data_IF_449935499530
#
_entry.id   IF_449935499530
#
_cell.length_a   1.000
_cell.length_b   1.000
_cell.length_c   1.000
_cell.angle_alpha   90.00
_cell.angle_beta   90.00
_cell.angle_gamma   90.00
#
_symmetry.space_group_name_H-M   'P 1'
#
loop_
_entity.id
_entity.type
_entity.pdbx_description
1 polymer ?
#
# COMPACT_ATOMS: atom_id res chain seq x y z
N UNK A 1 -80.29 -18.45 10.84
CA UNK A 1 -79.02 -18.39 10.31
C UNK A 1 -78.10 -18.79 10.93
N UNK A 2 -77.47 -19.82 10.77
CA UNK A 2 -76.38 -20.30 11.43
C UNK A 2 -74.83 -20.41 10.76
N UNK A 3 -74.03 -19.57 11.74
CA UNK A 3 -72.47 -19.07 11.22
C UNK A 3 -71.77 -20.02 12.04
N UNK A 4 -71.35 -21.51 10.91
CA UNK A 4 -70.31 -21.79 11.21
C UNK A 4 -68.83 -21.02 11.74
N UNK A 5 -68.12 -21.34 12.13
CA UNK A 5 -66.99 -20.46 12.57
C UNK A 5 -65.96 -21.22 12.16
N UNK A 6 -65.21 -20.82 10.87
CA UNK A 6 -63.84 -21.89 10.74
C UNK A 6 -63.19 -21.38 11.34
N UNK A 7 -62.31 -22.95 12.43
CA UNK A 7 -61.07 -22.70 12.63
C UNK A 7 -60.05 -22.57 11.57
N UNK A 8 -59.19 -21.52 11.83
CA UNK A 8 -57.85 -21.13 11.02
C UNK A 8 -57.24 -22.02 11.76
N UNK A 9 -56.95 -23.53 11.71
CA UNK A 9 -55.75 -23.99 12.33
C UNK A 9 -54.50 -23.20 11.53
N UNK A 10 -53.47 -22.74 12.92
CA UNK A 10 -52.11 -22.04 12.05
C UNK A 10 -51.08 -23.38 12.35
N UNK A 11 -50.48 -23.52 11.38
CA UNK A 11 -49.43 -24.22 11.09
C UNK A 11 -47.99 -24.17 12.42
N UNK A 12 -48.08 -25.09 13.21
CA UNK A 12 -46.94 -24.99 14.68
C UNK A 12 -45.77 -24.98 14.17
N UNK A 13 -45.48 -23.90 13.80
CA UNK A 13 -43.67 -23.26 12.97
C UNK A 13 -42.91 -24.44 14.26
N UNK A 14 -42.06 -25.41 13.28
CA UNK A 14 -41.29 -26.42 14.18
C UNK A 14 -40.13 -25.48 14.68
N UNK A 15 -39.92 -24.85 16.12
CA UNK A 15 -39.24 -24.69 16.21
C UNK A 15 -37.95 -25.21 17.17
N UNK A 16 -37.24 -25.80 15.94
CA UNK A 16 -36.32 -26.58 16.12
C UNK A 16 -34.86 -25.79 16.60
N UNK A 17 -34.30 -25.53 17.67
CA UNK A 17 -33.47 -24.82 18.26
C UNK A 17 -32.22 -25.44 17.52
N UNK A 18 -31.35 -24.81 17.69
CA UNK A 18 -29.53 -25.19 16.78
C UNK A 18 -29.25 -26.45 17.86
N UNK A 19 -28.61 -27.25 16.94
CA UNK A 19 -28.13 -28.46 17.82
C UNK A 19 -26.77 -28.05 17.97
N UNK A 20 -26.33 -28.51 19.14
CA UNK A 20 -24.74 -28.64 19.67
C UNK A 20 -23.86 -28.17 19.01
N UNK A 21 -23.90 -29.75 18.24
CA UNK A 21 -22.61 -29.84 17.35
C UNK A 21 -22.69 -28.94 16.62
N UNK A 22 -23.69 -28.70 15.86
CA UNK A 22 -24.08 -27.43 14.35
C UNK A 22 -23.42 -25.98 14.81
N UNK A 23 -23.69 -25.85 16.50
CA UNK A 23 -22.70 -24.57 16.67
C UNK A 23 -21.43 -24.68 16.67
N UNK A 24 -21.29 -26.05 17.10
CA UNK A 24 -19.45 -26.37 17.09
C UNK A 24 -19.00 -25.86 15.48
N UNK A 25 -19.33 -26.53 15.26
CA UNK A 25 -19.30 -27.07 13.28
C UNK A 25 -19.25 -25.13 12.36
N UNK A 26 -20.31 -24.73 13.10
CA UNK A 26 -20.37 -23.00 12.34
C UNK A 26 -19.05 -22.51 13.06
N UNK A 27 -18.82 -22.19 14.54
CA UNK A 27 -17.86 -21.69 15.57
C UNK A 27 -16.28 -22.28 14.30
N UNK A 28 -16.22 -23.42 14.25
CA UNK A 28 -14.99 -23.90 14.02
C UNK A 28 -14.79 -23.20 12.14
N UNK A 29 -15.91 -23.18 11.20
CA UNK A 29 -16.04 -22.51 10.03
C UNK A 29 -15.82 -20.83 10.26
N UNK A 30 -15.95 -20.37 10.87
CA UNK A 30 -15.81 -18.76 11.34
C UNK A 30 -14.59 -18.74 11.62
N UNK A 31 -14.37 -19.14 12.47
CA UNK A 31 -12.70 -19.16 12.87
C UNK A 31 -12.02 -19.39 11.76
N UNK A 32 -11.62 -20.14 10.60
CA UNK A 32 -11.18 -20.20 9.30
C UNK A 32 -11.60 -18.98 8.43
N UNK A 33 -12.63 -18.59 8.41
CA UNK A 33 -13.22 -17.81 7.33
C UNK A 33 -12.22 -16.42 8.35
N UNK A 34 -12.44 -16.15 9.21
CA UNK A 34 -11.52 -15.14 10.24
C UNK A 34 -10.04 -14.90 10.38
N UNK A 35 -9.57 -16.40 10.02
CA UNK A 35 -8.00 -16.73 9.63
C UNK A 35 -7.71 -16.12 8.38
N UNK A 36 -8.48 -16.65 7.73
CA UNK A 36 -8.42 -16.29 6.07
C UNK A 36 -8.48 -14.65 5.91
N UNK A 37 -9.11 -14.25 6.51
CA UNK A 37 -9.54 -12.49 6.14
C UNK A 37 -8.05 -12.01 7.29
N UNK A 38 -7.75 -12.57 8.32
CA UNK A 38 -6.22 -11.74 8.85
C UNK A 38 -5.45 -11.95 7.74
N UNK A 39 -5.35 -13.13 7.01
CA UNK A 39 -3.88 -12.89 6.22
C UNK A 39 -3.92 -11.99 4.96
N UNK A 40 -5.15 -11.90 4.42
CA UNK A 40 -5.80 -11.12 3.39
C UNK A 40 -4.94 -9.94 3.84
N UNK A 41 -5.98 -9.02 4.59
CA UNK A 41 -6.04 -7.60 5.41
C UNK A 41 -4.04 -7.30 5.50
N UNK A 42 -3.43 -8.73 6.39
CA UNK A 42 -1.85 -8.59 6.27
C UNK A 42 -1.33 -8.19 5.15
N UNK A 43 -1.44 -8.89 4.16
CA UNK A 43 -0.63 -8.31 2.89
C UNK A 43 -1.54 -7.28 2.03
N UNK A 44 -2.88 -6.76 2.51
CA UNK A 44 -2.90 -6.05 1.76
C UNK A 44 -2.16 -4.80 1.98
N UNK A 45 -2.60 -4.43 4.08
CA UNK A 45 -1.55 -3.47 4.46
C UNK A 45 -0.52 -3.18 3.99
N UNK A 46 0.46 -4.30 3.79
CA UNK A 46 1.81 -4.19 3.16
C UNK A 46 1.74 -3.85 2.14
N UNK A 47 1.04 -4.25 0.88
CA UNK A 47 0.94 -3.14 -0.45
C UNK A 47 0.82 -1.70 -0.24
N UNK A 48 -0.27 -1.47 0.51
CA UNK A 48 -0.32 -0.35 0.82
C UNK A 48 0.74 0.66 1.07
N UNK A 49 1.34 0.11 2.11
CA UNK A 49 2.74 1.37 3.07
C UNK A 49 3.53 1.14 1.49
N UNK A 50 4.07 -0.02 0.94
CA UNK A 50 4.87 0.31 0.04
C UNK A 50 4.05 1.27 -0.98
N UNK A 51 2.92 0.97 -1.68
CA UNK A 51 2.56 2.30 -2.48
C UNK A 51 2.51 3.54 -2.16
N UNK A 52 2.52 3.91 -0.70
CA UNK A 52 2.98 5.31 -0.22
C UNK A 52 4.54 5.59 -0.14
N UNK A 53 5.31 4.36 -0.06
CA UNK A 53 6.70 5.13 -0.19
C UNK A 53 6.84 5.47 -1.62
N UNK A 54 6.48 4.24 -2.77
CA UNK A 54 6.63 4.56 -3.86
C UNK A 54 6.22 5.89 -4.51
N UNK A 55 5.29 6.65 -3.84
CA UNK A 55 4.65 7.82 -4.30
C UNK A 55 5.47 9.01 -3.84
N UNK A 56 6.00 8.61 -2.27
CA UNK A 56 7.22 9.59 -1.68
C UNK A 56 8.15 9.57 -2.38
N UNK A 57 8.97 8.44 -2.46
CA UNK A 57 10.34 8.50 -3.23
C UNK A 57 9.98 9.60 -5.06
N UNK A 58 8.73 8.96 -5.53
CA UNK A 58 8.72 9.30 -6.59
C UNK A 58 8.55 11.14 -6.51
N UNK A 59 7.92 11.75 -5.31
CA UNK A 59 8.04 12.93 -5.31
C UNK A 59 8.89 14.08 -5.20
N UNK A 60 10.04 12.86 -4.36
CA UNK A 60 11.56 13.35 -3.85
C UNK A 60 12.24 13.32 -5.16
N UNK A 61 12.01 12.17 -5.85
CA UNK A 61 12.86 12.40 -7.36
C UNK A 61 12.34 13.72 -8.32
N UNK A 62 10.98 13.85 -8.17
CA UNK A 62 10.62 15.12 -9.02
C UNK A 62 10.88 16.69 -8.69
N UNK A 63 11.24 16.12 -7.25
CA UNK A 63 11.66 17.49 -6.64
C UNK A 63 13.17 17.69 -6.52
N UNK A 64 14.26 16.75 -6.88
CA UNK A 64 15.54 17.24 -7.67
C UNK A 64 15.35 17.09 -9.01
N UNK A 65 14.65 16.50 -10.00
CA UNK A 65 14.67 17.21 -10.88
C UNK A 65 14.54 18.52 -11.58
N UNK A 66 13.36 19.24 -10.61
CA UNK A 66 12.91 20.42 -10.34
C UNK A 66 14.36 21.44 -10.07
N UNK A 67 14.56 21.10 -8.94
CA UNK A 67 15.76 21.43 -8.02
C UNK A 67 17.15 21.68 -9.36
N UNK A 68 17.53 20.47 -10.00
CA UNK A 68 18.45 20.12 -11.05
C UNK A 68 18.30 20.94 -12.49
N UNK A 69 17.04 21.41 -12.96
CA UNK A 69 16.38 21.90 -13.62
C UNK A 69 16.32 23.40 -13.78
N UNK A 70 16.28 23.72 -12.20
CA UNK A 70 15.89 25.01 -11.53
C UNK A 70 17.69 26.16 -11.57
N UNK A 71 18.42 25.48 -11.21
CA UNK A 71 19.21 26.04 -10.77
C UNK A 71 20.72 25.77 -11.72
N UNK A 72 20.45 24.49 -12.38
CA UNK A 72 21.57 24.51 -13.80
C UNK A 72 21.97 25.19 -15.47
N UNK A 73 22.36 25.96 -15.61
CA UNK A 73 22.53 25.91 -17.14
C UNK A 73 22.83 24.73 -17.48
N UNK A 74 22.45 24.43 -19.28
CA UNK A 74 22.68 23.63 -19.87
C UNK A 74 24.11 23.04 -19.69
N UNK A 75 25.25 24.35 -19.44
CA UNK A 75 26.84 23.78 -19.83
C UNK A 75 27.25 23.35 -18.49
N UNK A 76 26.31 23.49 -17.67
CA UNK A 76 27.20 23.16 -16.52
C UNK A 76 26.45 22.26 -15.57
N UNK A 77 25.33 21.29 -16.43
CA UNK A 77 25.41 19.97 -16.22
C UNK A 77 25.87 18.67 -16.11
N UNK A 78 26.94 18.96 -16.89
CA UNK A 78 27.99 18.32 -16.80
C UNK A 78 29.59 17.99 -15.55
N UNK A 79 28.88 18.92 -14.92
CA UNK A 79 30.01 19.62 -13.83
C UNK A 79 28.81 19.40 -12.67
N UNK A 80 27.56 18.84 -12.43
CA UNK A 80 27.03 18.69 -11.09
C UNK A 80 27.23 17.50 -10.70
N UNK A 81 27.84 17.15 -9.85
CA UNK A 81 28.93 16.58 -8.96
C UNK A 81 27.19 15.54 -8.49
N UNK A 82 27.68 14.18 -8.60
CA UNK A 82 26.60 12.71 -8.08
C UNK A 82 26.21 13.05 -6.30
N UNK A 83 25.46 14.19 -6.20
CA UNK A 83 25.76 14.17 -4.66
C UNK A 83 24.27 13.66 -3.81
N UNK A 84 24.93 12.74 -3.01
CA UNK A 84 24.14 11.77 -2.56
C UNK A 84 23.19 12.89 -1.37
N UNK A 85 21.74 12.89 -1.28
CA UNK A 85 21.18 14.18 -0.25
C UNK A 85 19.85 13.06 0.19
N UNK A 86 20.52 13.21 1.77
CA UNK A 86 19.07 12.44 2.66
C UNK A 86 17.92 13.26 2.76
N UNK A 87 16.41 12.86 2.62
CA UNK A 87 15.83 13.63 3.01
C UNK A 87 15.12 12.63 3.93
N UNK A 88 14.18 13.31 4.85
CA UNK A 88 13.49 12.32 5.71
C UNK A 88 11.98 12.56 5.85
N UNK A 89 11.41 11.75 5.04
CA UNK A 89 9.69 11.95 5.42
C UNK A 89 9.06 10.82 5.98
N UNK A 90 8.39 11.12 6.73
CA UNK A 90 7.43 10.12 7.51
C UNK A 90 8.14 8.94 8.28
N UNK A 91 9.33 9.49 8.66
CA UNK A 91 10.68 8.70 9.62
C UNK A 91 11.26 7.93 8.61
N UNK A 92 11.48 7.91 7.53
CA UNK A 92 12.01 6.96 6.66
C UNK A 92 13.41 7.85 6.18
N UNK A 93 14.67 7.37 5.95
CA UNK A 93 15.59 8.06 5.29
C UNK A 93 15.66 7.97 3.85
N UNK A 94 15.80 8.73 2.71
CA UNK A 94 15.12 8.76 1.71
C UNK A 94 16.66 9.23 0.67
N UNK A 95 17.60 7.97 0.48
CA UNK A 95 19.20 8.74 0.09
C UNK A 95 18.63 8.69 -1.68
N UNK A 96 19.52 10.38 -2.21
CA UNK A 96 19.02 10.25 -3.54
C UNK A 96 20.32 10.81 -4.02
N UNK A 97 20.50 9.66 -5.31
CA UNK A 97 21.44 10.06 -6.30
C UNK A 97 21.02 10.20 -7.69
N UNK A 98 22.04 11.42 -8.61
CA UNK A 98 21.78 11.49 -9.62
C UNK A 98 22.77 11.30 -10.68
N UNK A 99 22.77 10.70 -11.66
CA UNK A 99 23.53 10.66 -13.16
C UNK A 99 23.62 11.07 -14.21
N UNK A 100 24.63 12.05 -14.82
CA UNK A 100 24.21 13.09 -16.04
C UNK A 100 24.90 12.08 -16.74
N UNK A 101 24.15 12.02 -17.97
CA UNK A 101 24.71 11.33 -19.33
C UNK A 101 24.57 12.17 -20.69
N UNK A 102 25.77 13.12 -20.91
CA UNK A 102 25.49 13.85 -22.12
C UNK A 102 25.64 13.61 -23.71
N UNK A 103 25.03 13.65 -24.85
CA UNK A 103 25.36 13.64 -25.75
C UNK A 103 24.22 12.19 -26.05
N UNK A 104 23.23 12.35 -24.98
CA UNK A 104 21.69 10.63 -24.88
C UNK A 104 20.32 11.54 -24.76
N UNK A 105 19.63 11.08 -25.76
CA UNK A 105 19.75 10.10 -26.87
C UNK A 105 20.63 10.71 -28.12
N UNK A 106 20.77 11.81 -28.05
CA UNK A 106 21.65 12.74 -29.34
C UNK A 106 22.53 13.71 -28.87
N UNK A 107 22.81 13.88 -30.21
CA UNK A 107 23.96 14.73 -29.86
C UNK A 107 23.32 16.51 -29.79
N UNK A 108 24.07 17.40 -28.22
CA UNK A 108 23.73 18.04 -27.88
C UNK A 108 22.23 17.82 -26.97
N UNK A 109 22.05 16.72 -26.69
CA UNK A 109 21.09 16.32 -25.27
C UNK A 109 21.73 15.84 -24.38
N UNK A 110 21.15 16.30 -22.85
CA UNK A 110 22.05 15.50 -21.64
C UNK A 110 20.84 14.69 -21.08
N UNK A 111 20.68 13.42 -20.72
CA UNK A 111 19.70 12.38 -20.15
C UNK A 111 20.45 12.72 -18.42
N UNK A 112 19.12 13.01 -17.32
CA UNK A 112 19.65 12.74 -16.08
C UNK A 112 18.80 11.80 -15.61
N UNK A 113 19.52 11.08 -14.94
CA UNK A 113 18.91 9.56 -13.84
C UNK A 113 18.90 10.09 -12.57
N UNK A 114 17.80 10.55 -11.93
CA UNK A 114 17.69 10.41 -10.61
C UNK A 114 17.26 9.03 -10.13
N UNK A 115 18.42 8.42 -9.10
CA UNK A 115 17.96 6.91 -8.41
C UNK A 115 17.56 7.23 -6.91
N UNK A 116 16.67 7.63 -6.49
CA UNK A 116 15.77 7.19 -5.05
C UNK A 116 15.96 5.77 -4.26
N UNK A 117 16.49 5.73 -3.20
CA UNK A 117 16.90 4.63 -2.62
C UNK A 117 16.23 4.78 -0.87
N UNK A 118 16.07 3.93 -0.70
CA UNK A 118 15.10 4.42 1.03
C UNK A 118 15.39 2.59 1.70
N UNK A 119 15.99 2.41 2.68
CA UNK A 119 16.12 1.74 3.42
C UNK A 119 14.47 1.35 4.22
N UNK A 120 14.42 0.20 3.88
CA UNK A 120 13.07 0.04 5.39
C UNK A 120 13.79 -0.53 6.41
N UNK A 121 14.51 0.21 6.83
CA UNK A 121 15.45 -0.39 8.29
C UNK A 121 14.13 -0.34 9.64
N UNK A 122 13.69 -1.58 9.50
CA UNK A 122 12.76 -1.50 10.63
C UNK A 122 13.08 -0.94 11.80
N UNK A 123 11.72 -0.44 12.21
CA UNK A 123 11.84 -0.56 13.87
C UNK A 123 11.00 -1.89 13.99
N UNK A 124 11.94 -2.93 13.72
CA UNK A 124 11.83 -4.03 14.64
C UNK A 124 12.51 -4.37 15.81
N UNK A 125 12.14 -3.46 16.68
CA UNK A 125 11.89 -2.83 17.71
C UNK A 125 10.85 -2.34 18.85
N UNK A 126 9.69 -2.78 18.28
CA UNK A 126 8.21 -2.56 19.58
C UNK A 126 7.45 -3.08 18.96
N UNK A 127 6.99 -4.80 19.53
CA UNK A 127 5.97 -5.88 19.80
C UNK A 127 6.55 -6.76 19.88
#
# INVERSE_FOLDING_TARGET
>A
MKMRKSRIARPRRHAGGFTLIEVMVASFMLLLVFFGLAQFHARGHRQLVGEDHWRQASGVARSRLERVRRYNRYDDLVNIAAADTTYVLGGLDYVVSHAVATGTPELQSSTITVTVTWNENLEQGAI
#
